data_IF_217319729989
#
_entry.id   IF_217319729989
#
_cell.length_a   1.000
_cell.length_b   1.000
_cell.length_c   1.000
_cell.angle_alpha   90.00
_cell.angle_beta   90.00
_cell.angle_gamma   90.00
#
_symmetry.space_group_name_H-M   'P 1'
#
loop_
_entity.id
_entity.type
_entity.pdbx_description
1 polymer ?
#
# COMPACT_ATOMS: atom_id res chain seq x y z
N UNK A 1 -24.78 17.82 42.44
CA UNK A 1 -25.19 18.05 40.80
C UNK A 1 -25.01 18.38 40.05
N UNK A 2 -24.94 17.13 39.12
CA UNK A 2 -24.08 16.75 38.29
C UNK A 2 -25.16 17.83 36.38
N UNK A 3 -24.53 18.61 36.44
CA UNK A 3 -24.60 19.23 35.04
C UNK A 3 -24.94 18.05 33.73
N UNK A 4 -25.48 17.49 33.60
CA UNK A 4 -25.47 16.59 32.04
C UNK A 4 -25.37 17.36 30.98
N UNK A 5 -24.18 17.67 30.43
CA UNK A 5 -24.28 18.36 29.47
C UNK A 5 -25.14 17.46 28.39
N UNK A 6 -26.16 18.67 27.61
CA UNK A 6 -27.01 18.06 26.79
C UNK A 6 -26.28 17.64 25.52
N UNK A 7 -26.06 16.87 24.83
CA UNK A 7 -25.32 16.60 24.04
C UNK A 7 -26.32 16.99 22.78
N UNK A 8 -25.58 18.25 22.20
CA UNK A 8 -26.10 19.20 20.97
C UNK A 8 -25.74 18.45 19.59
N UNK A 9 -26.65 17.85 18.24
CA UNK A 9 -26.52 17.07 17.28
C UNK A 9 -25.99 18.11 16.13
N UNK A 10 -26.32 19.49 16.79
CA UNK A 10 -26.12 21.02 15.90
C UNK A 10 -24.35 21.15 15.77
N UNK A 11 -23.87 20.83 17.64
CA UNK A 11 -22.53 21.01 17.81
C UNK A 11 -21.70 20.33 17.07
N UNK A 12 -22.11 18.74 17.30
CA UNK A 12 -21.31 17.65 16.43
C UNK A 12 -21.21 18.04 15.00
N UNK A 13 -22.33 18.22 14.28
CA UNK A 13 -22.27 19.00 13.14
C UNK A 13 -21.23 19.73 12.79
N UNK A 14 -21.36 20.83 13.88
CA UNK A 14 -20.33 22.06 13.41
C UNK A 14 -18.68 21.62 13.73
N UNK A 15 -18.41 21.32 14.69
CA UNK A 15 -17.59 20.55 14.73
C UNK A 15 -16.79 19.47 13.81
N UNK A 16 -17.59 19.10 13.15
CA UNK A 16 -17.16 18.17 11.96
C UNK A 16 -16.84 18.77 10.79
N UNK A 17 -17.67 19.49 10.55
CA UNK A 17 -17.55 20.78 9.38
C UNK A 17 -16.60 21.45 9.31
N UNK A 18 -16.31 22.31 11.04
CA UNK A 18 -14.50 22.69 10.74
C UNK A 18 -13.24 21.56 10.78
N UNK A 19 -13.52 20.95 10.93
CA UNK A 19 -12.92 19.76 11.24
C UNK A 19 -12.46 19.45 10.21
N UNK A 20 -13.52 19.25 8.85
CA UNK A 20 -12.97 19.12 7.51
C UNK A 20 -12.93 20.46 6.56
N UNK A 21 -13.26 21.23 6.98
CA UNK A 21 -12.98 22.41 6.06
C UNK A 21 -10.94 22.95 7.05
N UNK A 22 -10.73 22.84 7.90
CA UNK A 22 -9.49 22.57 8.43
C UNK A 22 -8.40 21.47 7.84
N UNK A 23 -9.17 20.29 7.04
CA UNK A 23 -8.22 19.14 6.74
C UNK A 23 -7.99 19.59 5.20
N UNK A 24 -9.03 20.16 4.80
CA UNK A 24 -9.43 20.48 3.47
C UNK A 24 -8.20 21.59 2.96
N UNK A 25 -7.64 22.16 3.80
CA UNK A 25 -6.60 23.05 3.47
C UNK A 25 -4.84 22.28 2.77
N UNK A 26 -4.98 21.17 4.15
CA UNK A 26 -3.67 19.98 3.56
C UNK A 26 -4.25 19.03 2.52
N UNK A 27 -5.66 18.93 1.56
CA UNK A 27 -5.55 18.22 0.18
C UNK A 27 -5.78 18.93 -0.79
N UNK A 28 -5.19 17.91 -1.61
CA UNK A 28 -5.46 19.11 -3.38
C UNK A 28 -5.57 17.86 -4.22
N UNK A 29 -6.16 18.65 -5.05
CA UNK A 29 -6.55 17.57 -6.23
C UNK A 29 -5.54 17.42 -7.24
N UNK A 30 -5.20 15.75 -7.31
CA UNK A 30 -3.81 15.69 -8.41
C UNK A 30 -4.88 15.12 -9.73
N UNK A 31 -4.03 16.02 -10.71
CA UNK A 31 -5.00 15.82 -11.91
C UNK A 31 -4.54 15.01 -12.89
N UNK A 32 -4.98 13.66 -13.66
CA UNK A 32 -4.83 12.64 -14.15
C UNK A 32 -4.99 12.86 -15.98
N UNK A 33 -4.89 12.53 -16.55
CA UNK A 33 -5.55 11.80 -17.82
C UNK A 33 -6.73 11.78 -17.97
N UNK A 34 -7.68 12.42 -19.17
CA UNK A 34 -8.99 12.50 -19.77
C UNK A 34 -9.99 13.25 -18.97
N UNK A 35 -9.50 14.33 -17.50
CA UNK A 35 -10.10 15.21 -17.20
C UNK A 35 -10.71 14.21 -15.73
N UNK A 36 -9.99 13.29 -15.49
CA UNK A 36 -10.04 12.85 -14.14
C UNK A 36 -9.07 13.54 -13.19
N UNK A 37 -10.29 13.43 -12.15
CA UNK A 37 -8.20 13.61 -11.09
C UNK A 37 -9.12 12.74 -9.63
N UNK A 38 -7.60 12.82 -9.06
CA UNK A 38 -7.48 11.80 -6.75
C UNK A 38 -7.85 12.85 -6.59
N UNK A 39 -7.06 12.58 -5.23
CA UNK A 39 -6.92 13.79 -4.09
C UNK A 39 -5.41 13.19 -4.10
N UNK A 40 -4.75 14.17 -3.07
CA UNK A 40 -3.28 13.78 -2.21
C UNK A 40 -3.88 14.67 -0.98
N UNK A 41 -3.05 13.83 -0.04
CA UNK A 41 -2.71 14.86 1.22
C UNK A 41 -1.11 15.75 1.09
N UNK A 42 -1.22 16.53 2.18
CA UNK A 42 -0.03 17.22 1.95
C UNK A 42 0.49 16.66 3.01
N UNK A 43 1.85 15.78 2.62
CA UNK A 43 2.63 14.85 3.75
C UNK A 43 3.39 16.03 5.02
N UNK A 44 4.30 16.37 4.01
CA UNK A 44 4.95 17.34 4.41
C UNK A 44 5.65 18.63 3.28
N UNK A 45 5.69 19.70 3.79
CA UNK A 45 6.15 20.99 2.88
C UNK A 45 6.52 20.34 1.67
N UNK A 46 6.05 20.55 0.22
CA UNK A 46 6.64 20.10 -1.22
C UNK A 46 5.93 18.87 -1.20
N UNK A 47 5.84 18.21 -0.38
CA UNK A 47 5.41 16.36 -0.69
C UNK A 47 3.96 15.85 -0.55
N UNK A 48 3.67 15.73 -1.46
CA UNK A 48 2.01 14.97 -1.67
C UNK A 48 2.11 13.79 -1.88
N UNK A 49 1.23 12.98 -0.79
CA UNK A 49 1.14 11.46 -1.04
C UNK A 49 -0.18 11.20 -1.31
N UNK A 50 -0.10 10.16 -2.08
CA UNK A 50 -1.32 9.71 -3.28
C UNK A 50 -1.55 8.33 -3.28
N UNK A 51 -2.60 7.77 -3.52
CA UNK A 51 -2.92 6.63 -3.96
C UNK A 51 -2.04 6.04 -5.38
N UNK A 52 -1.44 4.93 -5.16
CA UNK A 52 -0.75 4.60 -6.62
C UNK A 52 -1.06 4.33 -7.31
N UNK A 53 -2.31 3.60 -7.48
CA UNK A 53 -3.17 2.24 -8.64
C UNK A 53 -3.65 3.69 -9.62
N UNK A 54 -4.06 4.92 -9.49
CA UNK A 54 -4.66 5.91 -10.58
C UNK A 54 -3.52 6.41 -11.58
N UNK A 55 -2.36 6.08 -10.55
CA UNK A 55 -1.14 7.24 -11.13
C UNK A 55 -0.34 6.07 -12.52
N UNK A 56 -0.92 4.66 -12.41
CA UNK A 56 -0.63 3.52 -13.45
C UNK A 56 -0.82 4.38 -14.73
N UNK A 57 -1.46 5.09 -14.87
CA UNK A 57 -1.77 5.53 -16.40
C UNK A 57 -1.42 6.94 -16.43
N UNK A 58 -0.90 7.73 -15.39
CA UNK A 58 -0.75 9.13 -15.49
C UNK A 58 0.65 9.48 -16.55
N UNK A 59 -0.25 10.71 -16.81
CA UNK A 59 1.09 10.90 -17.71
C UNK A 59 2.44 11.70 -17.22
N UNK A 60 3.62 12.11 -17.77
CA UNK A 60 4.51 12.24 -17.22
C UNK A 60 4.65 13.40 -16.51
N UNK A 61 3.95 14.63 -16.55
CA UNK A 61 4.14 15.55 -15.87
C UNK A 61 2.59 15.50 -15.30
N UNK A 62 2.25 15.54 -13.89
CA UNK A 62 0.70 15.39 -13.28
C UNK A 62 1.19 16.83 -12.97
N UNK A 63 -0.44 17.59 -12.86
CA UNK A 63 -1.14 19.07 -12.05
C UNK A 63 -1.74 18.62 -10.90
N UNK A 64 -0.84 19.40 -10.40
CA UNK A 64 -1.66 19.78 -8.53
C UNK A 64 -2.41 20.65 -8.49
N UNK A 65 -3.97 20.72 -8.11
CA UNK A 65 -4.25 21.75 -7.48
C UNK A 65 -4.57 22.20 -5.67
N UNK A 66 -4.38 23.00 -5.43
CA UNK A 66 -4.19 23.37 -4.32
C UNK A 66 -5.77 23.92 -3.58
N UNK A 67 -5.48 24.09 -2.28
CA UNK A 67 -7.02 24.69 -1.74
C UNK A 67 -7.05 26.30 -2.23
N UNK A 68 -5.88 26.79 -2.33
CA UNK A 68 -5.93 28.53 -2.96
C UNK A 68 -6.07 28.48 -4.32
N UNK A 69 -6.72 27.23 -5.38
CA UNK A 69 -6.88 27.30 -6.77
C UNK A 69 -6.06 27.09 -7.72
N UNK A 70 -4.24 27.34 -7.17
CA UNK A 70 -3.30 27.15 -7.73
C UNK A 70 -2.94 26.16 -8.37
N UNK A 71 -3.14 25.67 -9.92
CA UNK A 71 -2.52 25.20 -10.25
C UNK A 71 -0.78 24.93 -10.47
N UNK A 72 -0.32 24.04 -9.77
CA UNK A 72 1.20 23.64 -9.66
C UNK A 72 1.67 22.74 -10.51
N UNK A 73 2.85 22.43 -11.03
CA UNK A 73 3.38 20.99 -11.77
C UNK A 73 3.71 20.26 -10.35
N UNK A 74 3.52 18.91 -10.34
CA UNK A 74 3.92 17.79 -9.56
C UNK A 74 4.92 16.88 -9.91
N UNK A 75 6.18 16.69 -9.62
CA UNK A 75 6.79 15.28 -10.23
C UNK A 75 6.70 14.41 -9.17
N UNK A 76 6.34 12.78 -9.93
CA UNK A 76 6.36 11.23 -9.62
C UNK A 76 7.96 11.42 -8.77
N UNK A 77 7.72 11.21 -7.36
CA UNK A 77 9.43 10.95 -7.10
C UNK A 77 9.27 9.30 -6.43
N UNK A 78 8.21 8.82 -6.92
CA UNK A 78 8.18 7.15 -6.03
C UNK A 78 6.77 6.98 -6.36
N UNK A 79 6.41 5.44 -6.40
CA UNK A 79 5.14 4.78 -6.34
C UNK A 79 5.48 3.17 -5.59
N UNK A 80 4.60 2.87 -5.02
CA UNK A 80 4.54 1.37 -3.98
C UNK A 80 3.15 0.60 -4.49
N UNK A 81 2.94 0.19 -5.38
CA UNK A 81 1.73 -0.45 -5.83
C UNK A 81 1.26 -1.72 -4.62
N UNK A 82 2.22 -2.40 -4.00
CA UNK A 82 2.61 -2.72 -3.54
C UNK A 82 1.35 -2.90 -2.04
N UNK A 83 1.69 -1.21 -1.60
CA UNK A 83 0.77 -0.41 -0.46
C UNK A 83 -0.08 0.29 -1.06
N UNK A 84 0.03 0.53 -1.88
CA UNK A 84 -0.61 1.71 -3.37
C UNK A 84 -0.57 3.10 -2.45
N UNK A 85 0.47 3.24 -2.38
CA UNK A 85 0.97 4.84 -2.24
C UNK A 85 1.75 5.42 -2.64
N UNK A 86 1.66 6.21 -3.77
CA UNK A 86 2.78 7.27 -4.24
C UNK A 86 3.20 8.58 -3.89
N UNK A 87 4.33 9.06 -3.74
CA UNK A 87 4.64 10.48 -3.41
C UNK A 87 5.52 11.48 -4.84
N UNK A 88 4.85 12.49 -4.68
CA UNK A 88 4.80 13.58 -5.37
C UNK A 88 5.66 14.73 -4.65
N UNK A 89 6.68 15.40 -5.50
CA UNK A 89 7.17 16.53 -5.01
C UNK A 89 6.08 17.88 -5.71
N UNK A 90 6.09 18.98 -5.24
CA UNK A 90 5.16 19.86 -5.68
C UNK A 90 5.80 21.39 -4.96
N UNK A 91 6.38 22.10 -6.14
CA UNK A 91 7.51 23.08 -5.58
C UNK A 91 6.41 24.06 -5.34
N UNK A 92 6.55 24.84 -3.88
CA UNK A 92 5.86 26.19 -3.29
C UNK A 92 4.92 25.52 -3.03
N UNK A 93 4.64 24.26 -2.61
CA UNK A 93 3.57 24.00 -1.75
C UNK A 93 3.89 23.81 -0.23
N UNK A 94 2.86 25.18 0.66
CA UNK A 94 3.08 25.18 2.05
C UNK A 94 1.97 24.55 2.75
N UNK A 95 2.24 24.01 4.27
CA UNK A 95 1.48 23.61 5.66
C UNK A 95 2.37 22.67 6.18
N UNK A 96 1.52 22.60 6.96
CA UNK A 96 2.05 21.81 7.77
C UNK A 96 2.31 20.01 7.85
N UNK A 97 1.23 19.24 6.90
CA UNK A 97 0.87 18.46 6.03
C UNK A 97 0.40 17.26 7.54
N UNK A 98 0.58 16.13 7.54
CA UNK A 98 -0.10 15.18 7.93
C UNK A 98 1.17 14.07 8.61
N UNK A 99 2.24 14.61 8.44
CA UNK A 99 3.62 13.55 8.90
C UNK A 99 3.23 13.92 10.46
N UNK A 100 3.43 12.62 10.99
CA UNK A 100 3.22 12.54 12.55
C UNK A 100 2.46 12.56 13.49
N UNK A 101 1.26 13.03 12.41
CA UNK A 101 -0.36 12.96 13.03
C UNK A 101 -1.31 11.69 12.92
N UNK A 102 -0.20 10.95 13.44
CA UNK A 102 -1.01 9.21 13.17
C UNK A 102 -1.86 9.14 14.58
N UNK A 103 -3.22 8.59 14.13
CA UNK A 103 -4.10 8.38 14.98
C UNK A 103 -3.77 7.19 16.29
N UNK A 104 -4.46 7.85 17.44
CA UNK A 104 -4.55 6.84 18.38
C UNK A 104 -4.89 5.06 18.01
N UNK A 105 -4.90 4.07 18.76
CA UNK A 105 -5.54 2.61 18.16
C UNK A 105 -6.84 2.96 17.91
N UNK A 106 -7.51 2.58 17.26
CA UNK A 106 -8.68 2.75 16.27
C UNK A 106 -9.53 1.68 17.14
N UNK A 107 -10.91 2.02 17.12
CA UNK A 107 -11.80 1.17 17.73
C UNK A 107 -13.09 0.83 16.59
N UNK A 108 -13.62 -0.13 16.43
CA UNK A 108 -14.48 -0.41 15.74
C UNK A 108 -16.03 0.30 16.14
N UNK A 109 -16.51 1.11 15.62
CA UNK A 109 -17.65 1.77 16.11
C UNK A 109 -17.09 3.18 16.07
N UNK A 110 -15.71 3.48 16.02
CA UNK A 110 -15.25 5.06 15.92
C UNK A 110 -15.92 5.71 14.81
N UNK A 111 -15.98 7.15 14.81
CA UNK A 111 -15.90 7.95 13.67
C UNK A 111 -15.13 8.53 13.06
N UNK A 112 -15.56 8.48 11.54
CA UNK A 112 -14.19 8.69 10.39
C UNK A 112 -14.84 9.42 9.60
N UNK A 113 -13.82 10.52 9.19
CA UNK A 113 -13.92 11.49 8.05
C UNK A 113 -13.46 11.03 7.04
N UNK A 114 -13.74 10.99 5.56
CA UNK A 114 -12.76 11.08 4.54
C UNK A 114 -12.68 12.30 3.97
N UNK A 115 -11.94 12.88 3.78
CA UNK A 115 -11.83 14.34 2.90
C UNK A 115 -10.91 14.37 1.88
N UNK A 116 -11.51 14.61 0.56
CA UNK A 116 -10.86 15.01 -0.31
C UNK A 116 -11.09 16.08 -1.24
N UNK A 117 -10.55 16.54 -2.21
CA UNK A 117 -11.20 17.73 -3.42
C UNK A 117 -11.07 17.18 -4.70
N UNK A 118 -12.06 17.94 -5.31
CA UNK A 118 -12.15 18.24 -6.61
C UNK A 118 -11.88 19.42 -7.08
N UNK A 119 -11.34 19.60 -8.30
CA UNK A 119 -11.04 20.54 -8.85
C UNK A 119 -11.84 21.77 -9.19
N UNK A 120 -13.00 20.85 -9.39
CA UNK A 120 -14.03 21.80 -9.86
C UNK A 120 -15.09 22.03 -8.89
N UNK A 121 -15.23 21.38 -7.50
CA UNK A 121 -16.48 21.77 -6.42
C UNK A 121 -15.60 21.86 -5.40
N UNK A 122 -14.44 21.74 -5.26
CA UNK A 122 -13.56 21.91 -3.80
C UNK A 122 -13.48 21.08 -3.14
N UNK A 123 -13.55 20.68 -1.84
CA UNK A 123 -13.53 19.85 -0.51
C UNK A 123 -14.66 19.05 -1.04
N UNK A 124 -14.49 17.55 -0.84
CA UNK A 124 -15.21 16.52 -0.60
C UNK A 124 -14.91 15.24 0.73
N UNK A 125 -16.26 15.80 1.13
CA UNK A 125 -16.58 15.33 2.72
C UNK A 125 -17.40 13.87 2.57
N UNK A 126 -16.70 12.61 3.21
CA UNK A 126 -17.98 11.35 3.47
C UNK A 126 -17.27 11.29 4.99
N UNK A 127 -18.56 10.98 5.86
CA UNK A 127 -18.60 10.73 7.05
C UNK A 127 -19.29 8.84 7.61
N UNK A 128 -18.87 8.66 8.35
CA UNK A 128 -18.91 7.44 8.69
C UNK A 128 -18.27 6.80 9.64
N UNK A 129 -18.05 5.45 9.96
CA UNK A 129 -17.27 5.00 11.16
C UNK A 129 -16.24 3.88 10.28
N UNK A 130 -15.27 3.76 11.48
CA UNK A 130 -14.42 2.45 11.44
C UNK A 130 -15.27 1.18 11.55
N UNK A 131 -15.56 0.27 10.34
CA UNK A 131 -16.09 -0.78 10.28
C UNK A 131 -15.33 -2.50 10.91
N UNK A 132 -14.06 -1.99 10.35
CA UNK A 132 -12.95 -2.79 10.35
C UNK A 132 -11.83 -2.55 10.93
N UNK A 133 -11.33 -2.91 12.21
CA UNK A 133 -9.94 -2.29 12.66
C UNK A 133 -8.93 -3.71 13.00
N UNK A 134 -8.31 -3.98 11.90
CA UNK A 134 -7.70 -5.84 11.64
C UNK A 134 -5.86 -5.34 12.15
N UNK A 135 -5.36 -6.12 12.11
CA UNK A 135 -4.29 -6.29 12.56
C UNK A 135 -3.48 -5.86 11.42
N UNK A 136 -1.98 -6.17 11.53
CA UNK A 136 -0.99 -6.40 9.73
C UNK A 136 -1.31 -7.67 8.72
N UNK A 137 -1.46 -7.02 7.41
CA UNK A 137 -2.27 -7.91 6.65
C UNK A 137 -1.05 -7.32 5.09
N UNK A 138 -1.39 -8.59 3.84
CA UNK A 138 -0.70 -7.96 2.77
C UNK A 138 -1.47 -8.04 1.89
N UNK A 139 -1.30 -6.65 0.96
CA UNK A 139 -2.18 -6.78 -0.13
C UNK A 139 -2.03 -7.78 -1.25
N UNK A 140 -2.61 -7.86 -2.43
CA UNK A 140 -2.71 -8.31 -3.31
C UNK A 140 -1.44 -8.19 -4.36
N UNK A 141 -0.85 -7.11 -4.46
CA UNK A 141 0.35 -6.87 -4.88
C UNK A 141 1.46 -7.22 -3.99
N UNK A 142 1.40 -7.86 -2.88
CA UNK A 142 2.55 -8.06 -1.90
C UNK A 142 2.75 -7.04 -1.18
N UNK A 143 2.72 -5.95 -0.84
CA UNK A 143 2.83 -5.01 0.02
C UNK A 143 2.25 -5.22 1.52
N UNK A 144 2.88 -4.95 2.41
CA UNK A 144 2.99 -5.02 3.94
C UNK A 144 2.18 -3.52 4.50
N UNK A 145 1.04 -4.15 4.77
CA UNK A 145 0.28 -3.04 5.38
C UNK A 145 0.26 -2.69 6.90
N UNK A 146 0.34 -2.38 8.11
CA UNK A 146 0.10 -2.65 9.08
C UNK A 146 -1.22 -2.83 9.70
N UNK A 147 -1.56 -2.03 9.58
CA UNK A 147 -3.16 -2.57 10.00
C UNK A 147 -4.66 -2.66 8.75
N UNK A 148 -5.20 -3.49 8.81
CA UNK A 148 -6.18 -3.58 7.95
C UNK A 148 -7.72 -2.42 8.72
N UNK A 149 -7.42 -1.19 7.87
CA UNK A 149 -8.72 -0.51 8.24
C UNK A 149 -9.40 -0.28 7.07
N UNK A 150 -10.96 -0.69 7.81
CA UNK A 150 -12.25 -0.32 6.66
C UNK A 150 -13.03 0.48 7.11
N UNK A 151 -13.63 1.82 6.57
CA UNK A 151 -14.41 2.64 7.35
C UNK A 151 -15.80 2.41 6.03
N UNK A 152 -16.60 2.49 6.77
CA UNK A 152 -18.41 2.37 6.50
C UNK A 152 -18.71 3.53 5.86
N UNK A 153 -18.35 4.16 4.64
CA UNK A 153 -18.20 5.96 3.97
C UNK A 153 -18.10 5.34 2.88
N UNK A 154 -18.97 6.11 1.80
CA UNK A 154 -19.53 6.14 0.31
C UNK A 154 -17.78 7.07 0.16
N UNK A 155 -16.85 6.58 -0.60
CA UNK A 155 -15.70 7.24 -1.31
C UNK A 155 -16.00 7.29 -2.89
N UNK A 156 -16.14 8.82 -2.96
CA UNK A 156 -15.92 9.21 -4.31
C UNK A 156 -14.27 8.87 -5.11
N UNK A 157 -14.43 8.51 -6.50
CA UNK A 157 -13.14 8.93 -7.02
C UNK A 157 -12.46 9.96 -7.16
N UNK A 158 -12.63 10.97 -6.86
CA UNK A 158 -11.59 11.91 -6.82
C UNK A 158 -11.40 12.19 -5.23
N UNK A 159 -12.40 11.47 -4.76
CA UNK A 159 -11.27 11.81 -3.10
C UNK A 159 -10.81 10.34 -3.01
N UNK A 160 -10.57 9.84 -3.70
CA UNK A 160 -9.27 8.53 -3.79
C UNK A 160 -7.71 8.87 -3.67
N UNK A 161 -7.23 8.65 -2.93
CA UNK A 161 -5.64 9.53 -2.19
C UNK A 161 -5.86 10.31 -1.29
N UNK A 162 -7.50 10.60 -0.51
CA UNK A 162 -7.52 12.20 0.51
C UNK A 162 -6.74 11.72 1.46
N UNK A 163 -7.47 12.22 2.66
CA UNK A 163 -7.39 12.04 4.10
C UNK A 163 -8.22 11.62 4.64
N UNK A 164 -8.20 9.65 5.47
CA UNK A 164 -9.17 9.39 6.35
C UNK A 164 -8.96 10.13 8.06
N UNK A 165 -9.41 10.68 8.63
CA UNK A 165 -9.38 11.37 9.63
C UNK A 165 -10.25 10.69 11.10
N UNK A 166 -9.91 10.53 12.17
CA UNK A 166 -10.62 10.33 13.50
C UNK A 166 -11.39 11.88 13.92
N UNK A 167 -12.03 11.72 14.22
CA UNK A 167 -12.64 13.14 15.40
C UNK A 167 -11.73 14.10 15.63
N UNK A 168 -10.25 13.73 16.00
CA UNK A 168 -9.57 14.61 16.76
C UNK A 168 -8.82 15.62 15.47
N UNK A 169 -8.62 15.09 14.26
CA UNK A 169 -8.32 15.59 12.97
C UNK A 169 -6.62 14.64 12.77
N UNK A 170 -6.98 13.87 13.28
CA UNK A 170 -5.55 12.73 13.29
C UNK A 170 -5.59 11.76 12.32
N UNK A 171 -4.48 11.38 11.75
CA UNK A 171 -4.84 10.86 10.33
C UNK A 171 -4.66 9.52 10.73
N UNK A 172 -5.98 8.89 10.29
CA UNK A 172 -5.95 7.32 10.30
C UNK A 172 -5.26 6.70 9.30
N UNK A 173 -5.18 7.35 7.85
CA UNK A 173 -4.91 7.25 6.92
C UNK A 173 -5.10 7.69 5.47
N UNK A 174 -4.48 7.43 4.26
CA UNK A 174 -5.17 7.51 3.30
C UNK A 174 -5.92 6.91 2.48
N UNK A 175 -7.41 7.35 1.95
CA UNK A 175 -8.31 6.91 1.70
C UNK A 175 -7.92 6.12 -0.01
N UNK A 176 -7.93 4.27 -0.11
CA UNK A 176 -8.15 4.07 -1.16
C UNK A 176 -9.55 3.03 -1.55
N UNK A 177 -9.83 2.85 -2.79
CA UNK A 177 -10.84 2.12 -3.27
C UNK A 177 -10.35 0.46 -3.31
N UNK A 178 -10.88 -0.13 -2.03
CA UNK A 178 -10.94 -1.33 -1.82
C UNK A 178 -11.77 -2.32 -2.84
N UNK A 179 -11.23 -3.92 -2.80
CA UNK A 179 -12.73 -4.67 -3.47
C UNK A 179 -14.16 -4.01 -3.17
N UNK A 180 -15.11 -4.30 -4.23
CA UNK A 180 -16.74 -3.53 -4.52
C UNK A 180 -16.69 -2.33 -3.87
N UNK A 181 -15.63 -1.31 -4.21
CA UNK A 181 -15.59 -0.13 -3.88
C UNK A 181 -15.64 0.65 -2.73
N UNK A 182 -15.22 -0.47 -1.58
CA UNK A 182 -15.10 -0.01 -0.05
C UNK A 182 -14.04 0.81 0.48
N UNK A 183 -14.51 1.76 1.31
CA UNK A 183 -13.06 3.05 1.58
C UNK A 183 -12.35 1.82 2.44
N UNK A 184 -11.01 1.37 2.39
CA UNK A 184 -9.88 1.53 3.23
C UNK A 184 -9.14 2.64 3.31
N UNK A 185 -8.42 2.52 4.27
CA UNK A 185 -7.45 3.41 5.01
C UNK A 185 -6.31 3.19 5.16
N UNK A 186 -5.02 3.10 4.44
CA UNK A 186 -4.13 3.13 4.68
C UNK A 186 -3.19 3.58 5.61
N UNK A 187 -2.50 2.70 6.50
CA UNK A 187 -2.42 3.51 7.86
C UNK A 187 -1.04 4.28 7.74
N UNK A 188 -1.43 5.53 8.83
CA UNK A 188 -0.21 6.66 8.42
C UNK A 188 1.12 5.82 8.82
N UNK A 189 1.25 4.74 9.91
CA UNK A 189 2.45 4.42 9.98
C UNK A 189 2.81 3.25 8.47
N UNK A 190 2.39 2.98 8.07
CA UNK A 190 2.70 2.12 6.80
C UNK A 190 3.34 3.85 5.76
N UNK A 191 2.07 4.72 5.57
CA UNK A 191 2.64 5.66 4.90
C UNK A 191 3.55 5.95 5.17
N UNK A 192 4.48 6.67 6.32
CA UNK A 192 5.75 6.77 6.98
C UNK A 192 6.65 6.44 6.60
N UNK A 193 6.51 5.13 6.60
CA UNK A 193 7.91 3.71 6.09
C UNK A 193 8.00 4.24 4.35
N UNK A 194 6.47 3.77 4.01
CA UNK A 194 7.08 3.77 2.62
C UNK A 194 7.65 4.78 2.16
N UNK A 195 7.22 6.12 2.47
CA UNK A 195 7.59 7.43 1.76
C UNK A 195 8.73 7.90 2.33
N UNK A 196 9.81 7.49 2.88
CA UNK A 196 10.86 7.71 3.64
C UNK A 196 11.67 6.32 2.77
N UNK A 197 11.27 5.00 2.59
CA UNK A 197 11.67 4.39 1.28
C UNK A 197 11.63 4.74 -0.33
N UNK A 198 10.90 5.23 -0.33
CA UNK A 198 10.25 6.57 -1.68
C UNK A 198 11.34 7.32 -1.72
N UNK A 199 11.32 8.16 -0.80
CA UNK A 199 12.55 9.46 -0.96
C UNK A 199 13.57 9.30 -1.00
N UNK A 200 13.98 7.97 -0.17
CA UNK A 200 15.45 7.39 -0.30
C UNK A 200 15.83 6.78 -1.48
N UNK A 201 15.08 6.35 -2.02
CA UNK A 201 15.34 4.90 -3.54
C UNK A 201 14.65 5.37 -4.85
N UNK A 202 13.54 5.81 -4.44
CA UNK A 202 12.97 6.59 -5.61
C UNK A 202 11.74 5.14 -5.98
N UNK A 203 11.76 4.08 -5.35
CA UNK A 203 10.78 2.70 -4.88
C UNK A 203 11.16 1.95 -4.42
N UNK A 204 10.13 0.91 -3.95
CA UNK A 204 10.56 0.12 -3.06
C UNK A 204 11.12 -1.15 -3.26
N UNK A 205 12.19 -1.10 -2.62
CA UNK A 205 13.05 -2.43 -2.80
C UNK A 205 12.09 -3.97 -2.70
N UNK A 206 12.41 -5.05 -3.42
CA UNK A 206 11.52 -6.25 -3.40
C UNK A 206 12.85 -7.29 -3.34
N UNK A 207 12.56 -8.67 -2.39
CA UNK A 207 13.30 -9.57 -2.23
C UNK A 207 13.21 -10.05 -3.95
N UNK A 208 14.33 -10.98 -4.76
CA UNK A 208 14.28 -11.11 -5.76
C UNK A 208 14.84 -12.20 -5.98
N UNK A 209 14.56 -13.47 -6.53
CA UNK A 209 15.48 -14.63 -6.87
C UNK A 209 15.61 -14.79 -8.03
N UNK A 210 15.28 -14.56 -9.04
CA UNK A 210 14.91 -14.24 -10.29
C UNK A 210 14.52 -15.54 -11.32
N UNK A 211 13.48 -15.78 -10.23
CA UNK A 211 12.72 -17.22 -10.98
C UNK A 211 11.96 -17.00 -11.14
N UNK A 212 10.96 -17.63 -12.51
CA UNK A 212 9.35 -17.41 -12.87
C UNK A 212 9.03 -18.44 -12.25
N UNK A 213 7.89 -18.93 -11.47
CA UNK A 213 7.34 -19.51 -11.03
C UNK A 213 6.24 -20.00 -11.55
N UNK A 214 5.02 -20.99 -11.34
CA UNK A 214 4.39 -21.65 -11.84
C UNK A 214 3.81 -22.68 -11.18
N UNK A 215 2.34 -22.25 -10.25
CA UNK A 215 2.16 -23.63 -9.27
C UNK A 215 1.70 -24.81 -9.87
N UNK A 216 1.59 -25.96 -9.75
CA UNK A 216 1.65 -27.13 -9.81
C UNK A 216 1.30 -27.99 -9.10
N UNK A 217 -0.01 -29.12 -9.06
CA UNK A 217 -0.10 -29.92 -8.26
C UNK A 217 0.81 -31.37 -8.56
N UNK A 218 1.61 -32.02 -7.66
CA UNK A 218 2.43 -32.57 -7.39
C UNK A 218 1.76 -34.49 -7.45
N UNK A 219 2.29 -34.99 -8.48
CA UNK A 219 1.37 -36.49 -8.51
C UNK A 219 1.61 -37.47 -6.26
N UNK A 220 0.75 -38.39 -6.35
CA UNK A 220 0.57 -38.84 -4.97
C UNK A 220 1.78 -39.36 -4.43
N UNK A 221 2.96 -39.97 -5.12
CA UNK A 221 4.20 -40.57 -4.50
C UNK A 221 4.74 -39.03 -4.22
N UNK A 222 5.11 -38.37 -4.92
CA UNK A 222 5.63 -37.17 -4.55
C UNK A 222 5.05 -36.05 -3.51
N UNK A 223 3.64 -36.09 -3.06
CA UNK A 223 3.28 -35.26 -2.34
C UNK A 223 3.54 -36.04 -0.93
N UNK A 224 3.62 -37.20 -0.62
CA UNK A 224 4.09 -37.89 0.50
C UNK A 224 5.52 -37.76 0.82
N UNK A 225 6.28 -37.43 -0.02
CA UNK A 225 7.66 -37.32 0.13
C UNK A 225 7.98 -35.93 0.38
N UNK A 226 7.42 -35.05 -0.77
CA UNK A 226 7.36 -33.31 -0.33
C UNK A 226 6.53 -32.57 0.85
N UNK A 227 6.38 -33.81 1.05
CA UNK A 227 4.76 -33.73 2.73
C UNK A 227 3.91 -32.17 1.90
N UNK A 228 3.30 -32.57 0.58
CA UNK A 228 2.74 -31.50 0.12
C UNK A 228 2.03 -31.11 -1.22
N UNK A 229 1.04 -31.21 -1.23
CA UNK A 229 -0.14 -31.58 -2.67
C UNK A 229 0.47 -30.52 -3.93
N UNK A 230 0.75 -29.55 -3.29
CA UNK A 230 1.23 -28.34 -4.70
C UNK A 230 2.92 -27.96 -4.40
N UNK A 231 3.54 -27.61 -5.59
CA UNK A 231 5.09 -26.71 -5.57
C UNK A 231 4.68 -26.20 -6.77
N UNK A 232 5.84 -25.07 -6.91
CA UNK A 232 6.01 -24.14 -8.08
C UNK A 232 7.04 -24.31 -8.73
N UNK A 233 6.77 -24.62 -9.99
CA UNK A 233 7.72 -25.41 -10.99
C UNK A 233 8.26 -23.58 -11.58
N UNK A 234 9.20 -24.00 -11.62
CA UNK A 234 10.67 -22.96 -11.64
C UNK A 234 10.52 -23.66 -13.30
N UNK A 235 10.00 -22.00 -14.00
CA UNK A 235 10.28 -22.16 -15.71
C UNK A 235 10.72 -21.00 -16.07
N UNK A 236 11.13 -20.17 -15.61
CA UNK A 236 12.80 -19.72 -15.81
C UNK A 236 13.66 -19.22 -14.87
N UNK A 237 14.93 -19.25 -14.83
CA UNK A 237 15.90 -18.34 -14.42
C UNK A 237 16.62 -17.65 -14.75
N UNK A 238 17.48 -16.73 -14.16
CA UNK A 238 17.84 -15.13 -14.50
C UNK A 238 19.33 -15.76 -14.26
N UNK A 239 20.07 -15.83 -15.45
CA UNK A 239 21.55 -16.06 -14.95
C UNK A 239 22.34 -15.21 -13.95
N UNK A 240 22.18 -14.55 -13.32
CA UNK A 240 22.89 -13.45 -12.90
C UNK A 240 22.12 -13.52 -11.16
N UNK A 241 21.17 -13.94 -10.76
CA UNK A 241 20.33 -14.10 -10.08
C UNK A 241 20.78 -15.27 -8.89
N UNK A 242 20.12 -14.67 -7.83
CA UNK A 242 20.46 -15.87 -6.30
C UNK A 242 20.35 -17.05 -6.35
N UNK A 243 19.36 -17.34 -7.73
CA UNK A 243 18.77 -18.75 -7.65
C UNK A 243 19.72 -19.19 -8.62
N UNK A 244 20.60 -18.71 -9.68
CA UNK A 244 21.41 -19.51 -10.46
C UNK A 244 22.94 -19.63 -9.72
N UNK A 245 23.17 -18.53 -9.18
CA UNK A 245 24.29 -18.96 -7.82
C UNK A 245 23.98 -19.97 -7.05
N UNK A 246 22.89 -20.65 -6.82
CA UNK A 246 22.52 -21.15 -5.66
C UNK A 246 22.42 -22.84 -6.39
N UNK A 247 22.19 -22.90 -7.58
CA UNK A 247 22.55 -23.79 -8.51
C UNK A 247 21.20 -24.09 -8.76
N UNK A 248 20.20 -23.65 -8.60
CA UNK A 248 18.33 -23.46 -9.00
C UNK A 248 18.43 -23.84 -10.58
N UNK A 249 17.76 -24.73 -11.15
CA UNK A 249 17.88 -25.07 -12.73
C UNK A 249 16.37 -24.68 -13.05
N UNK A 250 15.87 -24.39 -14.52
CA UNK A 250 14.70 -24.68 -14.86
C UNK A 250 14.45 -26.11 -14.83
N UNK A 251 12.28 -25.95 -14.75
CA UNK A 251 12.02 -27.56 -13.89
C UNK A 251 12.32 -27.94 -12.74
N UNK A 252 13.00 -27.68 -11.76
CA UNK A 252 12.83 -27.58 -10.33
C UNK A 252 11.71 -27.31 -9.79
N UNK A 253 10.63 -28.31 -9.40
CA UNK A 253 9.55 -27.85 -8.41
C UNK A 253 9.92 -27.64 -6.76
N UNK A 254 9.75 -26.15 -6.75
CA UNK A 254 9.72 -25.47 -5.36
C UNK A 254 8.94 -26.54 -4.70
N UNK A 255 9.23 -26.95 -3.37
CA UNK A 255 8.22 -27.78 -2.47
C UNK A 255 8.17 -26.99 -1.15
N UNK A 256 9.36 -26.67 -0.56
CA UNK A 256 9.56 -25.86 0.62
C UNK A 256 10.25 -24.58 0.99
N UNK A 257 10.34 -23.86 1.88
CA UNK A 257 10.87 -22.84 2.00
C UNK A 257 11.22 -21.92 3.58
N UNK A 258 12.15 -22.45 3.96
CA UNK A 258 13.02 -22.22 5.47
C UNK A 258 12.00 -23.62 5.73
N UNK A 259 12.36 -24.94 5.97
CA UNK A 259 11.83 -25.57 6.14
C UNK A 259 9.99 -25.83 6.19
N UNK A 260 9.33 -24.72 6.01
CA UNK A 260 8.15 -25.19 5.74
C UNK A 260 7.78 -25.60 4.55
N UNK A 261 6.30 -25.96 4.14
CA UNK A 261 6.00 -26.21 3.20
C UNK A 261 5.36 -25.58 2.07
N UNK A 262 5.24 -25.68 1.04
CA UNK A 262 4.44 -24.63 0.02
C UNK A 262 3.26 -25.21 0.30
N UNK A 263 2.40 -24.13 0.43
CA UNK A 263 0.95 -24.45 0.17
C UNK A 263 -0.01 -23.57 -0.58
N UNK A 264 0.42 -22.59 -0.82
CA UNK A 264 -0.18 -21.05 -1.64
C UNK A 264 1.28 -20.12 -1.85
N UNK A 265 1.16 -20.03 -3.64
CA UNK A 265 1.64 -19.38 -4.37
C UNK A 265 2.03 -17.81 -3.29
N UNK A 266 1.31 -17.75 -2.49
CA UNK A 266 1.01 -16.14 -1.64
C UNK A 266 2.24 -16.03 -0.73
N UNK A 267 2.58 -17.30 -0.39
CA UNK A 267 3.53 -17.67 0.65
C UNK A 267 5.06 -17.06 0.33
N UNK A 268 5.14 -16.81 -0.64
CA UNK A 268 6.70 -16.92 -1.84
C UNK A 268 6.56 -15.23 -1.82
N UNK A 269 5.57 -14.05 -1.83
CA UNK A 269 5.39 -12.89 -1.79
C UNK A 269 5.96 -12.54 -0.67
N UNK A 270 5.39 -13.33 0.40
CA UNK A 270 5.37 -12.82 1.99
C UNK A 270 6.92 -12.95 2.43
N UNK A 271 7.67 -14.00 1.70
CA UNK A 271 8.88 -14.25 1.96
C UNK A 271 10.09 -14.15 1.35
N UNK A 272 9.95 -12.75 0.24
CA UNK A 272 9.98 -11.50 -0.78
C UNK A 272 9.81 -10.64 -0.32
N UNK A 273 9.63 -10.24 0.80
CA UNK A 273 9.17 -8.92 1.30
C UNK A 273 10.65 -7.79 1.41
N UNK A 274 10.41 -6.43 1.02
CA UNK A 274 11.53 -5.45 1.12
C UNK A 274 12.84 -6.31 2.34
N UNK A 275 11.93 -6.35 3.26
CA UNK A 275 13.40 -6.88 4.65
C UNK A 275 14.10 -8.20 4.40
N UNK A 276 13.80 -8.90 3.33
CA UNK A 276 14.51 -9.95 2.90
C UNK A 276 15.77 -9.90 1.93
N UNK A 277 15.80 -8.54 1.49
CA UNK A 277 16.54 -8.36 0.32
C UNK A 277 18.37 -8.32 1.50
N UNK A 278 19.21 -9.37 0.57
CA UNK A 278 20.34 -9.33 1.45
C UNK A 278 20.45 -10.63 2.11
N UNK A 279 19.23 -11.16 2.77
CA UNK A 279 19.15 -12.24 3.42
C UNK A 279 19.19 -13.68 3.07
N UNK A 280 19.49 -14.64 3.44
CA UNK A 280 20.21 -16.52 3.10
C UNK A 280 18.46 -16.86 3.34
N UNK A 281 18.39 -18.13 2.45
CA UNK A 281 17.33 -18.48 2.70
C UNK A 281 17.39 -19.88 2.40
N UNK A 282 16.75 -20.80 2.45
CA UNK A 282 16.71 -22.77 2.02
C UNK A 282 15.86 -22.89 1.48
N UNK A 283 16.03 -23.09 0.54
CA UNK A 283 14.74 -23.69 -0.43
C UNK A 283 14.64 -25.13 -1.00
N UNK A 284 13.60 -25.79 -0.30
CA UNK A 284 13.97 -27.11 -0.97
C UNK A 284 12.83 -27.52 -1.97
N UNK A 285 13.70 -28.29 -3.53
CA UNK A 285 12.81 -28.62 -4.44
C UNK A 285 12.82 -29.97 -4.48
N UNK A 286 12.43 -30.43 -5.77
CA UNK A 286 12.04 -31.50 -6.12
C UNK A 286 13.21 -31.51 -7.61
N UNK A 287 14.26 -32.00 -7.79
CA UNK A 287 14.93 -32.69 -9.17
C UNK A 287 14.76 -33.62 -9.54
N UNK A 288 14.15 -34.26 -10.61
CA UNK A 288 14.22 -35.43 -11.30
C UNK A 288 13.59 -36.58 -10.07
N UNK A 289 12.67 -36.22 -9.24
CA UNK A 289 11.91 -36.90 -8.19
C UNK A 289 12.78 -37.31 -7.12
N UNK A 290 13.57 -36.09 -6.83
CA UNK A 290 14.49 -36.46 -5.49
C UNK A 290 14.29 -34.78 -5.10
N UNK A 291 14.19 -35.10 -3.40
CA UNK A 291 14.44 -33.51 -2.94
C UNK A 291 15.76 -33.37 -2.21
N UNK A 292 15.75 -31.98 -3.02
CA UNK A 292 17.50 -31.21 -3.03
C UNK A 292 17.16 -29.76 -2.42
N UNK A 293 18.21 -29.72 -1.31
CA UNK A 293 18.17 -28.38 -0.92
C UNK A 293 18.90 -26.96 -1.28
N UNK A 294 18.05 -26.07 -1.32
CA UNK A 294 19.38 -24.66 -2.29
C UNK A 294 19.75 -23.80 -1.08
N UNK A 295 20.74 -23.11 -0.69
CA UNK A 295 20.95 -22.14 -0.37
C UNK A 295 20.95 -21.15 -1.26
N UNK A 296 20.08 -19.95 -0.82
CA UNK A 296 19.87 -18.85 -1.99
C UNK A 296 20.03 -17.49 -1.15
N UNK A 297 20.68 -16.59 -1.79
CA UNK A 297 20.74 -15.73 -1.20
C UNK A 297 19.71 -14.44 -2.34
N UNK A 298 18.56 -13.68 -1.18
CA UNK A 298 17.60 -13.15 -1.56
C UNK A 298 18.54 -11.60 -2.23
N UNK A 299 18.34 -11.17 -3.88
CA UNK A 299 19.21 -10.35 -4.61
C UNK A 299 17.43 -9.15 -4.40
N UNK A 300 18.11 -8.14 -4.97
CA UNK A 300 16.89 -6.85 -4.82
C UNK A 300 16.31 -7.09 -6.33
N UNK A 301 15.19 -6.78 -6.56
CA UNK A 301 14.36 -6.88 -7.81
C UNK A 301 15.34 -5.65 -9.08
N UNK A 302 15.69 -6.22 -9.97
CA UNK A 302 16.14 -4.91 -10.91
C UNK A 302 15.00 -4.06 -11.38
N UNK A 303 15.35 -3.04 -11.45
CA UNK A 303 14.52 -2.01 -12.06
C UNK A 303 14.22 -2.32 -13.49
N UNK A 304 12.54 -2.85 -13.99
CA UNK A 304 12.29 -2.35 -15.17
C UNK A 304 12.27 -1.29 -15.99
N UNK A 305 13.38 -1.22 -16.93
CA UNK A 305 13.66 0.30 -17.91
C UNK A 305 12.41 -0.01 -18.34
#
# INVERSE_FOLDING_TARGET
MTESSAFHLADLSNELADLAARAAEEIVAVQLSGGRSVSGILWRAGQVVTAAEPLDEAPASLRVQSANGGDTEAKLLGRDPGTDVAVLSVAGLAGEGFSGRSAAPLRVGQLALAVGRSPEYGPIVAFGSVAVAGGPWQSRHGGRIDRFVRVAAPLSQAAEGGAVLDPTGALIGVAVLGPRKTLLAIPADTIARVVEQLLAKGRISRGYLGIAMQPVRLPEPLQKLANTAVGLLVSSVDPQSGAALGGMLLGDVIVGWNGEPIRDYRQVQRWLAPESVGSSLTVTALRAGALISFRLTVGERPSSE
#
